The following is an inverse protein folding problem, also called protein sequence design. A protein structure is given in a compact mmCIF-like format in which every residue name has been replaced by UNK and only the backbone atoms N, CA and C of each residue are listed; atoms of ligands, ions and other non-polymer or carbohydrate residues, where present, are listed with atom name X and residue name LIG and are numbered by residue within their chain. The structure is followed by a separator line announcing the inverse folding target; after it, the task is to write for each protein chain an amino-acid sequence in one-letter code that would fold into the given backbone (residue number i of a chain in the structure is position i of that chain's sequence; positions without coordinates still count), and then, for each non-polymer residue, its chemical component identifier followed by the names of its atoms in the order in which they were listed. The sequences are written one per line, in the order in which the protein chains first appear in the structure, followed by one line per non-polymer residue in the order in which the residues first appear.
data_IF_060285788366
#
_entry.id   IF_060285788366
#
_cell.length_a   1.000
_cell.length_b   1.000
_cell.length_c   1.000
_cell.angle_alpha   90.00
_cell.angle_beta   90.00
_cell.angle_gamma   90.00
#
_symmetry.space_group_name_H-M   'P 1'
#
loop_
_entity.id
_entity.type
_entity.pdbx_description
1 polymer ?
#
# COMPACT_ATOMS: atom_id res chain seq x y z
N UNK A 1 12.97 8.05 -37.07
CA UNK A 1 12.33 7.69 -35.62
C UNK A 1 11.54 6.12 -36.34
N UNK A 2 11.54 5.11 -35.92
CA UNK A 2 10.73 3.82 -36.43
C UNK A 2 9.87 3.59 -34.98
N UNK A 3 9.11 3.36 -34.47
CA UNK A 3 8.34 2.53 -33.73
C UNK A 3 7.98 1.66 -33.97
N UNK A 4 8.95 0.55 -33.10
CA UNK A 4 8.78 -0.81 -32.58
C UNK A 4 7.93 -0.87 -31.13
N UNK A 5 6.52 -1.71 -31.47
CA UNK A 5 5.70 -1.93 -30.61
C UNK A 5 5.59 -3.13 -30.34
N UNK A 6 5.96 -3.92 -28.87
CA UNK A 6 5.45 -4.72 -28.44
C UNK A 6 4.76 -4.64 -27.22
N UNK A 7 3.74 -5.91 -27.04
CA UNK A 7 3.15 -6.15 -26.07
C UNK A 7 3.38 -7.40 -24.94
N UNK A 8 3.17 -7.05 -23.97
CA UNK A 8 3.61 -8.16 -22.69
C UNK A 8 3.12 -9.21 -22.98
N UNK A 9 2.93 -10.65 -22.36
CA UNK A 9 2.35 -11.61 -22.29
C UNK A 9 1.19 -11.87 -21.31
N UNK A 10 0.77 -11.85 -20.91
CA UNK A 10 -0.11 -12.33 -20.18
C UNK A 10 0.48 -12.87 -18.52
N UNK A 11 0.45 -12.24 -17.50
CA UNK A 11 0.61 -12.55 -16.32
C UNK A 11 2.39 -12.28 -16.08
N UNK A 12 3.04 -11.33 -17.24
CA UNK A 12 4.64 -10.78 -17.13
C UNK A 12 4.53 -9.52 -16.91
N UNK A 13 5.31 -8.86 -15.86
CA UNK A 13 5.94 -7.47 -15.68
C UNK A 13 6.31 -6.79 -17.29
N UNK A 14 5.90 -5.77 -17.61
CA UNK A 14 6.56 -5.31 -18.51
C UNK A 14 7.76 -5.04 -18.13
N UNK A 15 8.21 -4.20 -16.78
CA UNK A 15 9.23 -3.56 -16.13
C UNK A 15 10.31 -4.49 -16.18
N UNK A 16 10.37 -6.28 -15.73
CA UNK A 16 10.96 -7.39 -15.75
C UNK A 16 11.69 -7.50 -17.15
N UNK A 17 10.58 -7.48 -18.16
CA UNK A 17 11.12 -7.70 -19.28
C UNK A 17 11.86 -5.90 -20.38
N UNK A 18 11.56 -5.02 -19.92
CA UNK A 18 12.33 -3.68 -20.43
C UNK A 18 13.73 -3.70 -19.66
N UNK A 19 13.82 -4.57 -18.13
CA UNK A 19 15.32 -4.69 -17.77
C UNK A 19 15.94 -5.45 -18.67
N UNK A 20 15.59 -7.01 -18.61
CA UNK A 20 15.92 -7.56 -19.57
C UNK A 20 16.42 -7.61 -21.09
N UNK A 21 15.68 -6.23 -21.83
CA UNK A 21 16.15 -5.91 -23.03
C UNK A 21 17.05 -4.90 -22.67
N UNK A 22 17.03 -4.03 -21.83
CA UNK A 22 17.96 -3.22 -21.52
C UNK A 22 19.24 -3.63 -21.28
N UNK A 23 19.45 -4.39 -20.20
CA UNK A 23 20.70 -5.49 -20.07
C UNK A 23 21.24 -5.77 -21.65
N UNK A 24 20.04 -6.86 -22.15
CA UNK A 24 20.50 -7.74 -23.52
C UNK A 24 21.28 -6.44 -24.98
N UNK A 25 20.04 -5.65 -24.99
CA UNK A 25 20.91 -4.09 -25.37
C UNK A 25 22.11 -3.66 -25.12
N UNK A 26 22.52 -3.57 -23.99
CA UNK A 26 23.82 -3.57 -23.62
C UNK A 26 24.90 -4.43 -23.71
N UNK A 27 24.35 -5.64 -24.04
CA UNK A 27 25.93 -7.16 -24.11
C UNK A 27 25.71 -6.45 -25.70
N UNK A 28 25.40 -5.64 -26.57
CA UNK A 28 25.44 -5.67 -27.95
C UNK A 28 26.26 -4.62 -28.12
N UNK A 29 27.12 -4.37 -29.18
CA UNK A 29 27.51 -3.51 -29.63
C UNK A 29 26.83 -3.24 -30.86
N UNK A 30 26.19 -1.82 -30.56
CA UNK A 30 25.41 -1.25 -32.13
C UNK A 30 26.01 0.12 -32.23
N UNK A 31 25.78 0.88 -33.60
CA UNK A 31 26.69 1.54 -34.45
C UNK A 31 25.88 3.05 -32.88
N UNK A 32 27.11 3.75 -32.77
CA UNK A 32 27.19 4.84 -32.19
C UNK A 32 26.14 6.25 -32.47
N UNK A 33 25.74 5.71 -33.80
CA UNK A 33 24.90 6.72 -34.29
C UNK A 33 22.99 6.26 -33.97
N UNK A 34 22.91 4.87 -33.55
CA UNK A 34 21.54 4.52 -33.26
C UNK A 34 20.91 4.76 -31.49
N UNK A 35 20.23 5.76 -31.47
CA UNK A 35 19.88 6.46 -29.98
C UNK A 35 17.84 5.17 -29.27
N UNK A 36 18.67 4.60 -28.85
CA UNK A 36 17.44 3.65 -28.42
C UNK A 36 17.25 3.98 -26.86
N UNK A 37 15.40 4.65 -27.33
CA UNK A 37 14.75 4.81 -26.02
C UNK A 37 13.11 3.95 -25.88
N UNK A 38 13.05 3.38 -24.77
CA UNK A 38 11.60 3.28 -24.16
C UNK A 38 11.02 4.02 -24.21
N UNK A 39 9.86 3.84 -25.23
CA UNK A 39 9.07 5.00 -24.56
C UNK A 39 6.89 4.16 -24.44
N UNK A 40 6.56 4.81 -23.61
CA UNK A 40 5.28 4.04 -23.51
C UNK A 40 4.84 4.12 -21.65
N UNK A 41 4.64 2.72 -21.63
CA UNK A 41 4.22 1.64 -20.13
C UNK A 41 5.74 2.34 -19.17
N UNK A 42 6.36 2.08 -19.64
CA UNK A 42 7.78 2.09 -18.79
C UNK A 42 8.04 3.74 -18.22
N UNK A 43 7.91 4.58 -19.18
CA UNK A 43 8.44 6.18 -19.00
C UNK A 43 7.21 6.64 -18.04
N UNK A 44 5.76 6.25 -18.37
CA UNK A 44 4.60 6.53 -17.33
C UNK A 44 4.53 6.04 -16.31
N UNK A 45 5.09 4.56 -16.05
CA UNK A 45 5.26 4.27 -14.60
C UNK A 45 6.74 4.82 -13.78
N UNK A 46 7.77 5.47 -14.18
CA UNK A 46 8.85 5.92 -13.88
C UNK A 46 8.01 7.61 -13.53
N UNK A 47 7.85 8.49 -13.95
CA UNK A 47 6.90 9.28 -13.42
C UNK A 47 5.97 9.48 -12.98
N UNK A 48 5.15 8.03 -12.72
CA UNK A 48 4.22 7.81 -11.68
C UNK A 48 5.01 7.66 -10.12
N UNK A 49 5.57 6.59 -10.37
CA UNK A 49 7.17 6.05 -9.07
C UNK A 49 7.75 7.94 -8.57
N UNK A 50 7.93 8.82 -9.67
CA UNK A 50 8.98 10.09 -9.46
C UNK A 50 7.40 11.03 -8.15
N UNK A 51 6.77 10.85 -9.36
CA UNK A 51 5.35 11.78 -8.57
C UNK A 51 4.72 11.01 -7.12
N UNK A 52 4.82 10.11 -6.70
CA UNK A 52 4.39 9.35 -5.56
C UNK A 52 5.39 9.42 -4.59
N UNK A 53 6.72 9.33 -4.98
CA UNK A 53 7.53 9.42 -4.23
C UNK A 53 7.97 10.94 -3.60
N UNK A 54 7.80 11.58 -4.33
CA UNK A 54 7.77 13.11 -4.37
C UNK A 54 6.70 13.60 -3.42
N UNK A 55 5.85 12.76 -3.36
CA UNK A 55 4.23 13.24 -2.82
C UNK A 55 4.44 12.49 -1.08
N UNK A 56 4.78 11.47 -1.64
CA UNK A 56 5.48 10.58 0.00
C UNK A 56 6.34 11.33 0.74
N UNK A 57 7.52 12.04 0.13
CA UNK A 57 8.14 12.78 1.05
C UNK A 57 8.17 14.17 2.02
N UNK A 58 6.80 14.54 0.95
CA UNK A 58 5.97 15.97 1.08
C UNK A 58 5.09 15.37 2.61
N UNK A 59 4.39 14.51 2.60
CA UNK A 59 3.36 13.89 3.37
C UNK A 59 4.61 13.53 5.04
N UNK A 60 5.30 12.94 4.40
CA UNK A 60 5.91 12.41 5.94
C UNK A 60 6.65 14.27 6.46
N UNK A 61 6.97 15.15 5.40
CA UNK A 61 7.73 16.29 6.13
C UNK A 61 6.99 17.18 6.77
N UNK A 62 5.23 16.96 6.49
CA UNK A 62 4.09 17.56 6.84
C UNK A 62 3.84 16.80 8.72
N UNK A 63 3.80 15.34 8.40
CA UNK A 63 3.51 14.68 9.41
C UNK A 63 4.39 15.02 10.76
N UNK A 64 6.14 14.91 10.16
CA UNK A 64 6.76 15.45 10.91
C UNK A 64 6.59 16.91 11.98
N UNK A 65 6.10 17.84 10.88
CA UNK A 65 6.42 19.26 11.77
C UNK A 65 4.81 18.87 12.68
N UNK A 66 3.57 18.04 12.33
CA UNK A 66 2.75 17.87 13.24
C UNK A 66 3.19 17.24 14.31
N UNK A 67 4.06 16.36 14.29
CA UNK A 67 4.56 15.59 15.22
C UNK A 67 5.29 16.79 16.52
N UNK A 68 5.99 16.82 15.86
CA UNK A 68 7.13 17.82 16.69
C UNK A 68 6.06 19.13 17.30
N UNK A 69 5.04 18.97 16.78
CA UNK A 69 4.38 20.56 17.41
C UNK A 69 3.44 20.26 18.50
N UNK A 70 2.79 18.65 18.25
CA UNK A 70 1.93 18.02 19.00
C UNK A 70 2.60 17.64 20.44
N UNK A 71 3.75 17.04 20.59
CA UNK A 71 3.92 16.24 21.20
C UNK A 71 5.40 16.80 22.27
N UNK A 72 6.13 17.69 21.43
CA UNK A 72 7.49 18.76 21.76
C UNK A 72 8.23 17.72 22.74
N UNK A 73 8.73 16.41 22.16
CA UNK A 73 9.46 15.43 22.35
C UNK A 73 10.03 14.68 21.73
N UNK A 74 11.10 14.93 20.90
CA UNK A 74 11.69 14.49 19.93
C UNK A 74 11.51 12.61 19.49
N UNK A 75 11.93 12.02 21.52
CA UNK A 75 11.81 9.80 21.01
C UNK A 75 10.08 9.73 21.01
N UNK A 76 9.43 10.78 21.11
CA UNK A 76 8.14 10.15 20.92
C UNK A 76 7.57 10.56 19.21
N UNK A 77 7.63 11.38 18.55
CA UNK A 77 7.96 11.49 17.02
C UNK A 77 8.51 10.43 16.67
N UNK A 78 10.24 10.28 16.39
CA UNK A 78 10.60 9.34 16.29
C UNK A 78 10.22 7.83 16.04
N UNK A 79 9.08 7.43 17.36
CA UNK A 79 8.49 6.46 17.74
C UNK A 79 7.06 6.16 16.84
N UNK A 80 6.97 6.97 16.40
CA UNK A 80 5.60 7.48 14.88
C UNK A 80 6.14 7.56 13.83
N UNK A 81 7.54 7.94 13.30
CA UNK A 81 7.86 8.02 12.56
C UNK A 81 8.60 6.55 11.79
N UNK A 82 8.83 5.95 13.00
CA UNK A 82 9.53 4.25 12.55
C UNK A 82 8.39 3.51 12.41
N UNK A 83 6.79 3.68 12.67
CA UNK A 83 5.84 3.01 12.95
C UNK A 83 5.52 3.15 11.07
N UNK A 84 5.45 4.27 10.81
CA UNK A 84 5.36 4.55 9.05
C UNK A 84 6.08 3.85 8.44
N UNK A 85 7.54 3.77 8.46
CA UNK A 85 8.20 3.06 7.59
C UNK A 85 8.15 1.69 7.87
N UNK A 86 7.13 1.15 8.63
CA UNK A 86 7.16 -0.41 9.46
C UNK A 86 5.75 -0.81 8.60
N UNK A 87 4.76 0.43 8.32
CA UNK A 87 3.94 0.61 7.80
C UNK A 87 3.99 0.06 5.88
N UNK A 88 4.67 0.80 5.43
CA UNK A 88 5.39 0.64 4.06
C UNK A 88 5.73 -0.61 3.99
N UNK A 89 6.82 -1.03 4.74
CA UNK A 89 7.25 -2.17 4.51
C UNK A 89 6.29 -3.32 4.83
N UNK A 90 5.27 -3.33 5.92
CA UNK A 90 4.07 -4.37 5.88
C UNK A 90 3.43 -4.15 4.39
N UNK A 91 3.38 -3.01 3.73
CA UNK A 91 2.27 -3.33 2.08
C UNK A 91 3.28 -3.34 1.42
N UNK A 92 4.38 -3.75 1.51
CA UNK A 92 5.27 -3.99 0.04
C UNK A 92 5.39 -5.70 0.65
N UNK A 93 5.36 -6.17 1.95
CA UNK A 93 5.43 -7.44 1.61
C UNK A 93 4.09 -7.98 1.35
N UNK A 94 3.01 -7.43 2.12
CA UNK A 94 1.88 -7.95 1.51
C UNK A 94 1.76 -8.19 0.08
N UNK A 95 2.07 -7.28 -0.78
CA UNK A 95 2.18 -7.55 -2.30
C UNK A 95 2.89 -8.46 -2.74
N UNK A 96 4.22 -8.56 -2.26
CA UNK A 96 5.19 -9.98 -2.49
C UNK A 96 4.30 -10.83 -1.83
N UNK A 97 3.71 -11.30 -1.37
CA UNK A 97 2.94 -12.76 -0.67
C UNK A 97 1.75 -12.93 -1.50
N UNK A 98 1.26 -11.64 -2.00
CA UNK A 98 -0.01 -11.90 -3.15
C UNK A 98 0.57 -11.83 -4.67
N UNK A 99 1.95 -11.75 -4.64
CA UNK A 99 2.29 -11.68 -6.08
C UNK A 99 1.48 -10.63 -7.14
N UNK A 100 1.24 -9.61 -6.59
CA UNK A 100 0.25 -8.70 -7.12
C UNK A 100 1.47 -7.31 -7.92
N UNK A 101 1.65 -6.89 -8.54
CA UNK A 101 2.24 -6.01 -9.88
C UNK A 101 2.22 -4.72 -8.42
N UNK A 102 3.27 -3.90 -8.48
CA UNK A 102 3.71 -2.38 -7.90
C UNK A 102 3.22 -1.36 -8.77
N UNK A 103 1.94 -0.87 -8.20
CA UNK A 103 1.29 0.66 -9.30
C UNK A 103 1.47 1.55 -8.17
N UNK A 104 1.85 2.75 -8.47
CA UNK A 104 2.68 3.62 -8.13
C UNK A 104 1.19 4.23 -7.33
N UNK A 105 0.58 4.54 -8.40
CA UNK A 105 -1.49 5.01 -8.06
C UNK A 105 -1.78 4.26 -6.58
N UNK A 106 -2.38 2.99 -7.40
CA UNK A 106 -3.00 2.31 -6.66
C UNK A 106 -2.22 1.82 -5.19
N UNK A 107 -1.02 1.26 -5.31
CA UNK A 107 -0.02 0.94 -4.01
C UNK A 107 0.34 2.36 -3.06
N UNK A 108 0.24 3.20 -3.62
CA UNK A 108 0.97 4.49 -3.02
C UNK A 108 -0.34 5.15 -2.23
N UNK A 109 -1.48 4.90 -2.63
CA UNK A 109 -2.74 5.43 -1.56
C UNK A 109 -2.77 4.19 -1.07
N UNK A 110 -2.87 2.97 -0.98
CA UNK A 110 -3.10 2.20 0.15
C UNK A 110 -2.20 2.46 0.79
N UNK A 111 -0.73 2.67 0.73
CA UNK A 111 0.42 2.93 1.91
C UNK A 111 0.04 4.22 2.65
N UNK A 112 -0.22 5.25 2.27
CA UNK A 112 -1.03 6.10 2.79
C UNK A 112 -2.08 6.05 3.55
N UNK A 113 -3.21 5.58 3.13
CA UNK A 113 -4.20 5.21 3.68
C UNK A 113 -4.14 4.12 5.31
N UNK A 114 -3.04 3.04 5.09
CA UNK A 114 -2.35 2.37 5.56
C UNK A 114 -1.91 3.04 7.14
N UNK A 115 -0.96 4.08 6.69
CA UNK A 115 -0.10 5.14 7.27
C UNK A 115 -0.88 5.52 8.50
N UNK A 116 -1.84 6.15 7.78
CA UNK A 116 -3.14 7.53 8.47
C UNK A 116 -3.26 6.72 9.58
N UNK A 117 -3.81 5.31 9.31
CA UNK A 117 -4.17 4.31 10.30
C UNK A 117 -3.71 4.30 11.45
N UNK A 118 -2.19 3.73 11.08
CA UNK A 118 -1.49 3.28 12.06
C UNK A 118 -0.85 4.10 12.97
N UNK A 119 -0.99 5.73 12.36
CA UNK A 119 -0.31 7.05 12.98
C UNK A 119 -1.25 7.22 13.96
N UNK A 120 -2.58 7.22 13.36
CA UNK A 120 -3.70 8.17 14.35
C UNK A 120 -3.56 7.24 15.70
N UNK A 121 -3.92 5.57 15.53
CA UNK A 121 -3.80 4.75 16.71
C UNK A 121 -2.58 4.86 17.65
N UNK A 122 -1.32 5.43 17.25
CA UNK A 122 -0.23 5.69 17.93
C UNK A 122 -0.48 7.00 18.59
N UNK A 123 -0.44 8.41 18.13
CA UNK A 123 -0.63 9.11 18.55
C UNK A 123 -1.44 9.65 19.99
N UNK A 124 -2.74 8.95 19.36
CA UNK A 124 -3.30 7.77 19.89
C UNK A 124 -2.46 7.64 21.23
N UNK A 125 -1.62 6.68 21.35
CA UNK A 125 -1.17 5.73 22.43
C UNK A 125 -0.44 6.60 23.49
N UNK A 126 0.33 7.37 22.87
CA UNK A 126 1.29 8.12 23.21
C UNK A 126 1.03 9.20 24.69
N UNK A 127 -0.54 10.00 23.61
CA UNK A 127 -0.94 11.20 24.53
C UNK A 127 -1.17 10.92 25.63
N UNK A 128 -2.73 9.99 25.89
CA UNK A 128 -3.16 9.08 27.09
C UNK A 128 -2.26 8.58 28.34
N UNK A 129 -0.55 8.08 27.57
CA UNK A 129 0.40 7.80 28.18
C UNK A 129 1.05 8.67 28.90
N UNK A 130 1.12 10.27 28.34
CA UNK A 130 1.63 11.26 28.76
C UNK A 130 0.71 11.89 30.02
N UNK A 131 -0.90 11.82 29.69
CA UNK A 131 -1.95 12.18 30.55
C UNK A 131 -2.06 11.62 32.11
N UNK A 132 -1.86 10.02 31.69
CA UNK A 132 -1.69 9.19 33.09
C UNK A 132 -0.58 9.60 33.36
N UNK A 133 0.41 9.61 33.03
CA UNK A 133 1.75 9.51 34.07
C UNK A 133 1.92 11.23 34.20
N UNK A 134 1.47 12.43 33.80
CA UNK A 134 1.04 13.66 34.59
C UNK A 134 -0.19 13.58 36.00
N UNK A 135 -1.20 12.85 35.50
CA UNK A 135 -1.96 12.76 36.77
C UNK A 135 -1.42 11.74 37.83
N UNK A 136 -0.62 11.01 37.58
CA UNK A 136 -0.43 9.98 38.55
C UNK A 136 1.32 9.81 38.39
N UNK A 137 2.23 11.35 39.25
CA UNK A 137 3.72 11.63 38.64
C UNK A 137 4.29 10.41 40.13
N UNK A 138 3.72 9.44 41.19
CA UNK A 138 4.41 8.49 41.93
C UNK A 138 3.95 7.39 41.30
N UNK A 139 3.36 6.98 40.46
CA UNK A 139 2.54 5.43 40.00
C UNK A 139 3.92 4.60 38.78
N UNK A 140 4.26 3.52 39.39
CA UNK A 140 5.21 2.96 38.47
C UNK A 140 4.49 2.92 36.76
N UNK A 141 5.77 2.64 36.36
CA UNK A 141 5.53 2.96 34.69
C UNK A 141 5.30 2.12 34.49
N UNK A 142 4.96 0.93 34.79
CA UNK A 142 3.88 -0.56 34.11
C UNK A 142 3.10 -0.05 34.63
N UNK A 143 2.10 -0.04 35.74
CA UNK A 143 0.94 0.25 36.24
C UNK A 143 0.38 1.58 34.98
N UNK A 144 0.80 2.77 34.73
CA UNK A 144 0.70 3.44 34.07
C UNK A 144 0.48 2.97 32.63
N UNK A 145 1.26 2.09 32.01
CA UNK A 145 1.24 1.53 30.49
C UNK A 145 -0.01 0.70 30.68
N UNK A 146 0.12 -0.02 31.75
CA UNK A 146 -1.54 -0.82 31.69
C UNK A 146 -2.94 -0.36 31.49
N UNK A 147 -2.71 0.71 32.75
CA UNK A 147 -3.49 1.50 32.55
C UNK A 147 -4.31 2.62 31.22
N UNK A 148 -3.42 2.71 30.26
CA UNK A 148 -3.24 3.76 29.51
C UNK A 148 -3.60 2.73 27.94
N UNK A 149 -3.39 1.65 28.14
CA UNK A 149 -3.68 0.38 26.95
C UNK A 149 -4.91 0.22 27.56
N UNK A 150 -5.47 -0.19 28.57
CA UNK A 150 -6.50 -0.70 28.58
C UNK A 150 -7.84 0.31 28.12
N UNK A 151 -7.32 1.39 28.59
CA UNK A 151 -8.89 2.76 28.61
C UNK A 151 -8.74 2.42 26.70
N UNK A 152 -7.87 2.38 25.49
CA UNK A 152 -6.96 2.34 24.34
C UNK A 152 -8.20 0.78 23.68
N UNK A 153 -7.94 -0.14 23.84
CA UNK A 153 -8.07 -1.42 23.32
C UNK A 153 -9.60 -1.11 22.74
N UNK A 154 -10.42 -0.30 23.49
CA UNK A 154 -11.96 -0.21 23.00
C UNK A 154 -11.82 0.56 21.56
N UNK A 155 -11.08 1.66 21.52
CA UNK A 155 -11.03 2.26 20.17
C UNK A 155 -10.76 1.94 19.50
N UNK A 156 -8.71 0.86 20.00
CA UNK A 156 -8.08 0.59 18.50
C UNK A 156 -9.03 -0.58 18.28
N UNK A 157 -9.99 -1.64 18.60
CA UNK A 157 -10.68 -2.81 18.38
C UNK A 157 -11.82 -2.10 17.29
N UNK A 158 -12.60 -0.96 17.36
CA UNK A 158 -13.31 -0.18 16.87
C UNK A 158 -12.85 0.08 15.18
N UNK A 159 -11.76 0.70 15.42
CA UNK A 159 -11.27 0.93 14.16
C UNK A 159 -10.91 -0.40 13.30
N UNK A 160 -10.12 -1.08 14.04
CA UNK A 160 -9.52 -2.62 13.25
C UNK A 160 -10.82 -3.22 12.75
N UNK A 161 -11.73 -2.96 13.87
CA UNK A 161 -12.94 -4.15 13.19
C UNK A 161 -13.61 -3.44 11.90
N UNK A 162 -13.90 -1.76 12.03
CA UNK A 162 -14.51 -1.40 11.19
C UNK A 162 -13.68 -1.20 9.61
N UNK A 163 -12.48 -1.25 10.09
CA UNK A 163 -11.64 -1.17 8.71
C UNK A 163 -11.84 -2.63 7.68
N UNK A 164 -11.88 -3.93 8.65
CA UNK A 164 -11.58 -5.22 8.17
C UNK A 164 -13.66 -5.21 7.89
N UNK A 165 -14.23 -4.47 8.61
CA UNK A 165 -15.56 -5.01 7.90
C UNK A 165 -15.62 -4.19 6.51
N UNK A 166 -14.95 -2.97 6.63
CA UNK A 166 -14.96 -2.03 5.20
C UNK A 166 -14.22 -2.37 3.65
N UNK A 167 -13.34 -2.95 4.41
CA UNK A 167 -12.10 -3.46 3.05
C UNK A 167 -12.63 -5.28 2.77
N UNK A 168 -13.19 -5.73 3.42
CA UNK A 168 -13.43 -7.13 3.31
C UNK A 168 -14.28 -7.50 2.11
N UNK A 169 -15.42 -6.97 2.01
CA UNK A 169 -16.59 -7.03 0.71
C UNK A 169 -15.53 -6.79 -0.50
N UNK A 170 -14.28 -5.30 -0.28
CA UNK A 170 -14.17 -5.03 -1.61
C UNK A 170 -13.00 -5.98 -1.76
N UNK A 171 -12.16 -6.37 -0.76
CA UNK A 171 -10.94 -7.72 -1.05
C UNK A 171 -12.00 -8.54 -1.58
N UNK A 172 -12.72 -9.11 -1.29
CA UNK A 172 -13.72 -10.77 -1.64
C UNK A 172 -14.16 -10.07 -2.63
N UNK A 173 -14.48 -9.11 -3.91
CA UNK A 173 -14.71 -8.93 -5.09
C UNK A 173 -15.98 -8.74 -5.24
N UNK A 174 -16.58 -8.12 -4.30
CA UNK A 174 -18.41 -7.40 -3.73
C UNK A 174 -18.38 -6.33 -4.93
N UNK A 175 -18.59 -6.18 -6.00
CA UNK A 175 -18.76 -4.77 -6.48
C UNK A 175 -20.39 -4.83 -6.75
N UNK A 176 -20.43 -4.02 -5.65
CA UNK A 176 -22.58 -4.01 -5.81
C UNK A 176 -22.55 -2.57 -6.57
N UNK A 177 -23.08 -2.53 -7.67
CA UNK A 177 -23.55 -1.29 -9.00
C UNK A 177 -24.97 -0.88 -8.61
N UNK A 178 -25.07 -0.05 -7.86
CA UNK A 178 -26.26 0.50 -7.12
C UNK A 178 -27.18 1.48 -8.30
N UNK A 179 -26.11 2.06 -9.34
CA UNK A 179 -27.09 2.47 -10.40
C UNK A 179 -27.36 1.51 -11.50
N UNK A 180 -27.07 0.52 -11.73
CA UNK A 180 -27.15 -0.38 -13.02
C UNK A 180 -27.74 -1.56 -12.39
N UNK A 181 -28.12 -1.60 -11.00
CA UNK A 181 -28.84 -2.72 -10.23
C UNK A 181 -27.79 -4.17 -10.76
N UNK A 182 -26.51 -4.16 -10.81
CA UNK A 182 -25.74 -5.20 -11.21
C UNK A 182 -24.95 -5.65 -10.05
N UNK A 183 -24.95 -7.01 -9.77
CA UNK A 183 -24.28 -7.70 -8.43
C UNK A 183 -23.08 -8.32 -9.32
N UNK A 184 -21.87 -7.80 -9.94
CA UNK A 184 -20.80 -8.47 -10.35
C UNK A 184 -20.06 -8.82 -8.55
N UNK A 185 -19.64 -10.52 -8.30
CA UNK A 185 -19.23 -10.86 -7.68
C UNK A 185 -17.48 -11.60 -8.84
N UNK A 186 -16.90 -10.83 -8.49
CA UNK A 186 -15.49 -11.05 -9.04
C UNK A 186 -14.69 -10.78 -8.53
N UNK A 187 -14.50 -11.81 -7.61
CA UNK A 187 -13.61 -12.13 -6.48
C UNK A 187 -12.31 -12.99 -6.94
N UNK A 188 -11.07 -12.85 -6.63
CA UNK A 188 -9.71 -13.45 -6.85
C UNK A 188 -9.54 -14.84 -6.02
N UNK A 189 -10.29 -14.46 -5.17
CA UNK A 189 -10.42 -15.47 -3.61
C UNK A 189 -11.40 -16.94 -4.12
N UNK A 190 -12.17 -16.75 -5.35
CA UNK A 190 -13.05 -18.38 -5.43
C UNK A 190 -12.11 -19.03 -6.17
N UNK A 191 -10.94 -18.51 -6.89
CA UNK A 191 -9.98 -19.38 -8.00
C UNK A 191 -9.06 -19.94 -6.86
N UNK A 192 -8.85 -19.38 -5.29
CA UNK A 192 -8.18 -20.03 -4.52
C UNK A 192 -8.38 -21.48 -3.94
N UNK A 193 -9.42 -21.65 -4.39
CA UNK A 193 -10.36 -23.49 -4.36
C UNK A 193 -11.01 -24.06 -4.40
N UNK A 194 -11.58 -23.50 -5.93
CA UNK A 194 -12.05 -24.22 -7.37
C UNK A 194 -11.81 -24.07 -8.33
N UNK A 195 -11.19 -25.10 -9.20
CA UNK A 195 -10.68 -25.42 -10.14
C UNK A 195 -11.78 -25.45 -11.31
N UNK A 196 -12.89 -24.66 -11.62
CA UNK A 196 -13.43 -24.25 -12.21
C UNK A 196 -13.51 -24.93 -13.44
N UNK A 197 -14.14 -25.61 -14.23
CA UNK A 197 -14.03 -26.14 -15.47
C UNK A 197 -14.21 -25.16 -16.69
N UNK A 198 -13.26 -25.32 -17.77
CA UNK A 198 -13.15 -23.97 -19.25
C UNK A 198 -14.79 -23.44 -19.42
N UNK A 199 -15.57 -24.18 -19.47
CA UNK A 199 -17.26 -23.57 -20.02
C UNK A 199 -17.66 -23.10 -19.34
N UNK A 200 -17.56 -22.73 -17.46
CA UNK A 200 -18.21 -21.90 -17.15
C UNK A 200 -17.62 -20.39 -16.98
N UNK A 201 -16.44 -20.46 -17.36
CA UNK A 201 -15.67 -19.06 -17.74
C UNK A 201 -15.76 -18.35 -18.69
N UNK A 202 -16.60 -18.98 -20.35
CA UNK A 202 -16.79 -18.11 -21.24
C UNK A 202 -18.26 -17.81 -21.57
N UNK A 203 -19.07 -18.60 -19.99
CA UNK A 203 -20.41 -18.24 -19.81
C UNK A 203 -20.52 -16.92 -18.97
N UNK A 204 -19.79 -16.40 -18.23
CA UNK A 204 -19.71 -15.22 -16.90
C UNK A 204 -18.51 -14.17 -17.33
N UNK A 205 -17.89 -14.58 -18.55
CA UNK A 205 -16.70 -13.60 -19.57
C UNK A 205 -15.92 -13.14 -17.97
N UNK A 206 -15.46 -14.12 -16.83
CA UNK A 206 -14.14 -14.12 -16.08
C UNK A 206 -13.15 -13.61 -16.84
N UNK A 207 -12.30 -12.64 -16.32
CA UNK A 207 -11.09 -12.47 -16.89
C UNK A 207 -10.53 -13.80 -16.33
N UNK A 208 -9.62 -14.45 -17.13
CA UNK A 208 -8.69 -15.77 -17.42
C UNK A 208 -7.94 -15.41 -16.04
N UNK A 209 -7.79 -16.60 -15.30
CA UNK A 209 -6.53 -16.95 -14.67
C UNK A 209 -5.52 -16.74 -15.51
#
# INVERSE_FOLDING_TARGET
MELIRANVREGVMADSMVFQIEEWLASQSFDPAIEIRFRGANEEQADSMAFVSAAFLLALAIMFILLVSQFNNFYQSSLILLAVVMSTAGVLLGLLVLGSPFSALLTGVGVVALAGIVVNNNIILIDTFNHVQRQHPGMDIRDVIVRATAQRLRPVLLTTITTVCGLLPLAAGFSVDLAGRSITAEGKWRCFGRRYPRRLCLAYRLPRC
#
